data_IF_284033268657
#
_entry.id   IF_284033268657
#
_cell.length_a   1.000
_cell.length_b   1.000
_cell.length_c   1.000
_cell.angle_alpha   90.00
_cell.angle_beta   90.00
_cell.angle_gamma   90.00
#
_symmetry.space_group_name_H-M   'P 1'
#
loop_
_entity.id
_entity.type
_entity.pdbx_description
1 polymer ?
#
# COMPACT_ATOMS: atom_id res chain seq x y z
N UNK A 1 -7.03 3.67 -16.32
CA UNK A 1 -6.69 5.27 -16.14
C UNK A 1 -7.05 5.24 -14.51
N UNK A 2 -5.35 5.20 -13.91
CA UNK A 2 -5.74 5.77 -12.58
C UNK A 2 -6.58 7.16 -12.25
N UNK A 3 -7.98 6.47 -11.49
CA UNK A 3 -8.44 7.91 -11.23
C UNK A 3 -7.63 9.24 -10.25
N UNK A 4 -6.87 9.01 -9.68
CA UNK A 4 -5.62 9.90 -9.28
C UNK A 4 -4.86 10.17 -10.56
N UNK A 5 -4.93 9.90 -11.54
CA UNK A 5 -3.69 11.03 -12.63
C UNK A 5 -4.81 11.88 -13.53
N UNK A 6 -6.21 11.93 -13.89
CA UNK A 6 -6.86 12.54 -14.22
C UNK A 6 -7.24 13.38 -12.86
N UNK A 7 -5.71 14.82 -12.90
CA UNK A 7 -6.34 16.09 -12.35
C UNK A 7 -6.46 16.75 -13.59
N UNK A 8 -7.22 17.44 -13.05
CA UNK A 8 -8.33 18.29 -14.25
C UNK A 8 -7.50 19.62 -13.90
N UNK A 9 -6.53 20.46 -14.14
CA UNK A 9 -5.61 21.80 -14.19
C UNK A 9 -6.81 22.47 -12.92
N UNK A 10 -8.54 22.27 -13.80
CA UNK A 10 -9.34 22.67 -12.44
C UNK A 10 -8.95 22.45 -11.15
N UNK A 11 -8.86 21.11 -10.78
CA UNK A 11 -8.93 20.58 -9.88
C UNK A 11 -7.70 21.14 -8.92
N UNK A 12 -6.74 21.14 -9.76
CA UNK A 12 -5.36 21.80 -9.40
C UNK A 12 -5.58 22.84 -9.08
N UNK A 13 -6.16 23.93 -9.45
CA UNK A 13 -6.11 25.07 -9.16
C UNK A 13 -6.77 25.58 -8.06
N UNK A 14 -8.49 24.78 -7.50
CA UNK A 14 -9.32 24.51 -6.86
C UNK A 14 -8.81 24.71 -5.35
N UNK A 15 -7.76 23.66 -5.40
CA UNK A 15 -7.30 22.97 -4.17
C UNK A 15 -5.91 23.68 -3.90
N UNK A 16 -5.22 24.37 -4.75
CA UNK A 16 -3.86 25.45 -4.77
C UNK A 16 -5.04 27.24 -4.08
N UNK A 17 -5.84 27.06 -4.65
CA UNK A 17 -6.71 28.68 -4.15
C UNK A 17 -7.21 27.92 -2.52
N UNK A 18 -7.89 26.94 -2.67
CA UNK A 18 -8.37 26.82 -1.01
C UNK A 18 -7.38 26.68 0.06
N UNK A 19 -5.90 25.88 -0.34
CA UNK A 19 -5.28 26.26 0.33
C UNK A 19 -4.73 27.68 1.23
N UNK A 20 -4.37 28.57 -0.04
CA UNK A 20 -4.48 29.77 -0.20
C UNK A 20 -5.10 30.64 0.82
N UNK A 21 -6.56 30.53 0.66
CA UNK A 21 -7.71 30.88 1.48
C UNK A 21 -7.21 30.35 2.91
N UNK A 22 -7.24 28.67 2.99
CA UNK A 22 -6.92 28.39 4.60
C UNK A 22 -5.76 29.52 5.08
N UNK A 23 -4.05 29.00 4.64
CA UNK A 23 -3.30 29.61 5.01
C UNK A 23 -3.78 31.24 5.92
N UNK A 24 -4.46 31.99 4.74
CA UNK A 24 -4.55 33.26 5.07
C UNK A 24 -6.16 33.15 6.00
N UNK A 25 -6.65 32.57 6.18
CA UNK A 25 -7.54 32.41 7.26
C UNK A 25 -6.65 32.20 8.66
N UNK A 26 -5.88 30.65 8.93
CA UNK A 26 -5.20 31.09 9.97
C UNK A 26 -4.50 31.88 10.46
N UNK A 27 -3.60 33.13 9.69
CA UNK A 27 -2.67 33.98 9.43
C UNK A 27 -3.88 35.02 10.34
N UNK A 28 -4.91 35.42 10.12
CA UNK A 28 -5.72 36.13 10.47
C UNK A 28 -5.82 35.64 12.04
N UNK A 29 -6.61 34.21 11.89
CA UNK A 29 -6.60 33.82 13.47
C UNK A 29 -5.92 34.09 14.50
N UNK A 30 -4.64 34.45 14.12
CA UNK A 30 -3.64 34.04 14.90
C UNK A 30 -3.78 35.70 15.92
N UNK A 31 -4.04 36.25 15.18
CA UNK A 31 -4.55 37.92 15.33
C UNK A 31 -5.92 37.86 16.64
N UNK A 32 -6.63 37.21 16.49
CA UNK A 32 -8.01 37.04 17.49
C UNK A 32 -7.73 35.74 18.71
N UNK A 33 -6.50 34.70 18.60
CA UNK A 33 -6.13 34.43 20.00
C UNK A 33 -6.06 35.34 21.18
N UNK A 34 -6.81 34.83 21.93
CA UNK A 34 -6.29 35.58 23.32
C UNK A 34 -5.32 34.93 24.04
N UNK A 35 -4.14 35.19 24.67
CA UNK A 35 -3.44 34.58 25.43
C UNK A 35 -1.75 34.45 24.71
N UNK A 36 -0.87 34.89 24.94
CA UNK A 36 0.46 34.74 24.96
C UNK A 36 0.83 32.75 23.93
N UNK A 37 0.97 32.64 25.19
CA UNK A 37 1.08 31.04 25.16
C UNK A 37 0.38 30.15 24.48
N UNK A 38 -0.98 30.95 24.42
CA UNK A 38 -1.98 29.58 23.53
C UNK A 38 -1.59 30.16 21.68
N UNK A 39 -1.38 31.61 21.52
CA UNK A 39 -0.87 31.82 20.50
C UNK A 39 0.53 31.62 19.95
N UNK A 40 1.27 31.15 20.56
CA UNK A 40 2.82 30.72 20.47
C UNK A 40 2.67 29.15 20.58
N UNK A 41 1.21 28.52 21.19
CA UNK A 41 1.38 27.19 20.49
C UNK A 41 0.78 26.92 19.21
N UNK A 42 -0.03 27.94 19.00
CA UNK A 42 -0.30 27.58 17.39
C UNK A 42 0.45 28.03 16.77
N UNK A 43 1.23 29.14 16.76
CA UNK A 43 2.22 29.19 15.59
C UNK A 43 3.25 28.02 15.97
N UNK A 44 3.61 27.66 16.66
CA UNK A 44 4.51 26.02 16.65
C UNK A 44 3.52 25.40 15.85
N UNK A 45 2.53 24.75 16.24
CA UNK A 45 1.78 23.70 16.09
C UNK A 45 1.93 24.32 14.39
N UNK A 46 1.29 25.68 13.25
CA UNK A 46 1.41 25.95 11.91
C UNK A 46 2.89 25.58 10.96
N UNK A 47 4.24 25.97 12.32
CA UNK A 47 5.44 25.55 11.61
C UNK A 47 5.60 24.01 12.06
N UNK A 48 5.55 23.31 12.67
CA UNK A 48 5.46 21.96 12.80
C UNK A 48 4.72 21.15 11.82
N UNK A 49 3.71 21.58 11.12
CA UNK A 49 2.95 20.76 10.35
C UNK A 49 4.06 20.61 8.63
N UNK A 50 4.85 21.75 8.26
CA UNK A 50 5.43 21.91 7.47
C UNK A 50 6.97 21.24 7.34
N UNK A 51 7.33 21.54 8.74
CA UNK A 51 8.79 21.02 9.10
C UNK A 51 8.52 19.14 9.54
N UNK A 52 7.59 18.86 9.76
CA UNK A 52 7.05 17.49 9.93
C UNK A 52 6.89 16.59 8.86
N UNK A 53 6.74 17.64 7.44
CA UNK A 53 5.90 16.87 5.91
C UNK A 53 7.72 17.49 5.24
N UNK A 54 8.98 18.11 5.67
CA UNK A 54 9.60 18.60 4.96
C UNK A 54 10.57 17.33 4.55
N UNK A 55 11.08 16.47 5.28
CA UNK A 55 12.41 15.37 4.97
C UNK A 55 11.63 14.40 3.92
N UNK A 56 10.08 14.42 3.80
CA UNK A 56 9.80 13.83 2.90
C UNK A 56 9.44 14.34 1.42
N UNK A 57 9.53 16.02 1.54
CA UNK A 57 9.62 16.16 0.03
C UNK A 57 10.61 15.64 -1.01
N UNK A 58 11.55 15.27 -0.56
CA UNK A 58 13.31 14.83 -0.76
C UNK A 58 13.05 13.53 -1.59
N UNK A 59 11.73 12.69 -0.59
CA UNK A 59 11.55 11.36 -0.75
C UNK A 59 11.15 10.99 -2.25
N UNK A 60 11.60 10.76 -3.11
CA UNK A 60 11.32 10.79 -4.74
C UNK A 60 10.36 10.09 -4.99
N UNK A 61 9.04 10.08 -5.43
CA UNK A 61 7.84 9.64 -5.38
C UNK A 61 7.64 7.93 -6.31
N UNK A 62 7.31 7.26 -6.12
CA UNK A 62 7.34 6.30 -7.36
C UNK A 62 6.99 6.28 -8.01
N UNK A 63 6.95 6.64 -9.59
CA UNK A 63 6.48 6.41 -11.08
C UNK A 63 5.25 6.14 -10.82
N UNK A 64 3.92 6.94 -11.33
CA UNK A 64 2.94 6.64 -10.72
C UNK A 64 1.94 7.42 -9.86
N UNK A 65 2.53 8.21 -8.88
CA UNK A 65 1.83 8.66 -7.66
C UNK A 65 1.30 9.83 -8.24
N UNK A 66 0.19 10.40 -7.83
CA UNK A 66 -0.30 12.33 -8.42
C UNK A 66 0.37 12.81 -7.08
N UNK A 67 0.48 12.25 -5.55
CA UNK A 67 1.44 12.84 -4.86
C UNK A 67 2.93 12.76 -4.01
N UNK A 68 3.63 13.31 -4.66
CA UNK A 68 5.06 13.43 -3.65
C UNK A 68 5.07 12.89 -2.22
N UNK A 69 4.37 13.15 -1.70
CA UNK A 69 4.08 12.32 -0.12
C UNK A 69 3.16 11.34 -0.21
N UNK A 70 4.01 9.96 0.30
CA UNK A 70 2.75 9.30 0.24
C UNK A 70 2.18 9.15 1.60
N UNK A 71 1.05 8.94 1.69
CA UNK A 71 -0.21 9.44 3.10
C UNK A 71 0.12 8.68 4.61
N UNK A 72 0.97 7.81 4.16
CA UNK A 72 1.51 7.35 5.89
C UNK A 72 2.68 8.05 6.34
N UNK A 73 3.20 9.18 5.57
CA UNK A 73 4.05 10.35 6.35
C UNK A 73 3.20 11.50 6.27
N UNK A 74 1.85 11.80 6.49
CA UNK A 74 0.99 12.65 6.91
C UNK A 74 0.73 12.28 8.25
N UNK A 75 1.30 11.01 9.07
CA UNK A 75 0.99 10.92 10.33
C UNK A 75 1.09 11.91 10.98
N UNK A 76 2.72 11.77 11.08
CA UNK A 76 3.14 13.07 12.37
C UNK A 76 2.44 14.52 12.21
N UNK A 77 2.06 15.11 10.69
CA UNK A 77 1.68 15.96 10.31
C UNK A 77 0.45 16.20 10.92
N UNK A 78 -0.25 15.14 10.93
CA UNK A 78 -1.54 15.24 11.97
C UNK A 78 -1.51 15.52 13.43
N UNK A 79 -0.57 15.19 14.11
CA UNK A 79 -0.54 16.32 15.28
C UNK A 79 -0.38 17.29 15.54
N UNK A 80 -0.04 18.13 14.89
CA UNK A 80 0.02 19.64 14.40
C UNK A 80 -1.14 19.98 14.08
N UNK A 81 -1.80 19.75 12.75
CA UNK A 81 -3.41 19.85 12.92
C UNK A 81 -3.85 19.29 13.86
N UNK A 82 -4.35 18.65 14.44
CA UNK A 82 -5.10 18.15 16.00
C UNK A 82 -5.01 19.55 16.99
N UNK A 83 -3.56 19.55 17.12
CA UNK A 83 -3.45 20.98 18.28
C UNK A 83 -4.01 22.20 17.40
N UNK A 84 -4.04 22.13 16.62
CA UNK A 84 -4.88 23.33 15.80
C UNK A 84 -5.94 23.63 15.56
N UNK A 85 -6.56 22.38 15.55
CA UNK A 85 -8.25 22.16 15.27
C UNK A 85 -8.57 22.43 17.00
N UNK A 86 -8.15 22.03 18.43
CA UNK A 86 -7.89 21.89 19.25
C UNK A 86 -8.22 23.41 20.11
N UNK A 87 -7.05 24.34 19.78
CA UNK A 87 -6.54 25.65 19.93
C UNK A 87 -7.79 26.32 19.17
N UNK A 88 -8.15 26.41 17.88
CA UNK A 88 -9.64 26.72 17.28
C UNK A 88 -10.57 26.68 18.44
N UNK A 89 -10.73 25.36 18.40
CA UNK A 89 -12.06 25.02 19.19
C UNK A 89 -12.43 25.91 20.70
N UNK A 90 -11.30 25.54 21.39
CA UNK A 90 -10.86 26.51 22.79
C UNK A 90 -11.32 27.78 22.67
N UNK A 91 -10.54 28.40 21.75
CA UNK A 91 -10.61 30.03 21.64
C UNK A 91 -11.81 30.60 21.04
N UNK A 92 -12.69 29.80 20.47
CA UNK A 92 -14.13 30.16 19.91
C UNK A 92 -15.30 29.80 20.94
N UNK A 93 -14.88 28.62 21.82
CA UNK A 93 -15.52 28.52 23.10
C UNK A 93 -15.33 29.47 24.27
N UNK A 94 -13.93 29.83 24.16
CA UNK A 94 -13.72 31.61 24.97
C UNK A 94 -14.37 32.48 24.61
N UNK A 95 -14.44 32.87 23.37
CA UNK A 95 -14.59 34.45 22.92
C UNK A 95 -16.16 34.02 23.06
N UNK A 96 -17.17 32.79 22.79
CA UNK A 96 -18.59 32.49 22.82
C UNK A 96 -19.18 32.53 24.36
N UNK A 97 -18.18 32.89 25.07
CA UNK A 97 -18.32 32.45 26.52
C UNK A 97 -20.30 32.90 26.99
N UNK A 98 -20.18 33.98 27.01
CA UNK A 98 -22.07 34.22 26.89
C UNK A 98 -22.83 34.12 26.01
N UNK A 99 -22.39 33.51 25.15
CA UNK A 99 -23.62 33.01 24.00
C UNK A 99 -24.00 31.52 23.91
N UNK A 100 -24.62 30.89 25.07
CA UNK A 100 -24.53 29.47 24.85
C UNK A 100 -25.45 28.80 23.89
N UNK A 101 -26.02 29.85 22.98
CA UNK A 101 -26.80 28.90 22.11
C UNK A 101 -25.23 28.09 21.15
N UNK A 102 -24.64 29.50 20.93
CA UNK A 102 -23.42 29.61 19.81
C UNK A 102 -22.36 28.76 20.18
N UNK A 103 -22.36 28.23 21.49
CA UNK A 103 -21.55 27.59 22.01
C UNK A 103 -21.68 25.92 21.85
N UNK A 104 -23.26 26.01 21.80
CA UNK A 104 -23.59 24.42 21.57
C UNK A 104 -23.55 24.32 20.17
N UNK A 105 -23.41 25.29 19.50
CA UNK A 105 -23.14 24.75 17.63
C UNK A 105 -21.62 24.31 17.76
N UNK A 106 -20.86 25.12 18.41
CA UNK A 106 -19.41 24.53 18.41
C UNK A 106 -19.32 23.43 18.77
N UNK A 107 -19.67 22.71 19.69
CA UNK A 107 -19.70 21.40 20.32
C UNK A 107 -20.34 20.62 19.27
N UNK A 108 -21.37 20.93 18.65
CA UNK A 108 -22.30 20.45 17.70
C UNK A 108 -20.88 20.13 16.60
N UNK A 109 -20.35 20.78 16.00
CA UNK A 109 -19.61 20.88 14.85
C UNK A 109 -18.99 20.14 14.80
N UNK A 110 -17.99 20.57 16.20
CA UNK A 110 -16.62 19.30 16.57
C UNK A 110 -17.08 17.94 16.97
N UNK A 111 -18.55 17.56 17.34
CA UNK A 111 -18.49 16.36 17.94
C UNK A 111 -19.13 15.75 16.00
N UNK A 112 -20.07 16.28 15.82
CA UNK A 112 -19.62 15.57 13.80
C UNK A 112 -18.34 15.72 12.97
N UNK A 113 -17.70 16.58 13.65
CA UNK A 113 -16.03 16.24 13.10
C UNK A 113 -15.43 14.88 13.52
N UNK A 114 -15.51 14.76 14.53
CA UNK A 114 -14.92 13.78 15.26
C UNK A 114 -15.85 12.26 15.22
N UNK A 115 -16.60 12.57 14.61
CA UNK A 115 -17.97 11.46 14.47
C UNK A 115 -17.17 10.78 13.21
N UNK A 116 -16.99 11.72 12.29
CA UNK A 116 -16.75 11.88 10.60
C UNK A 116 -15.22 11.07 10.91
N UNK A 117 -14.66 11.33 11.77
CA UNK A 117 -13.16 10.56 11.70
C UNK A 117 -13.25 9.33 12.00
N UNK A 118 -14.60 9.06 13.27
CA UNK A 118 -14.69 7.50 14.05
C UNK A 118 -15.08 6.62 12.89
N UNK A 119 -15.83 7.28 12.56
CA UNK A 119 -16.38 6.81 10.99
C UNK A 119 -15.73 6.29 9.63
N UNK A 120 -14.78 7.32 9.65
CA UNK A 120 -13.71 6.90 8.13
C UNK A 120 -12.81 5.83 9.15
N UNK A 121 -12.33 6.09 10.03
CA UNK A 121 -11.03 5.43 10.57
C UNK A 121 -11.93 3.78 10.60
N UNK A 122 -13.22 3.13 11.16
CA UNK A 122 -13.92 1.96 11.04
C UNK A 122 -14.67 1.54 10.13
N UNK A 123 -14.55 2.34 8.61
CA UNK A 123 -14.68 1.90 7.32
C UNK A 123 -13.20 1.54 6.89
N UNK A 124 -12.23 2.60 7.31
CA UNK A 124 -10.71 1.99 6.43
C UNK A 124 -10.09 0.71 7.25
N UNK A 125 -10.48 0.38 8.68
CA UNK A 125 -10.31 -0.70 9.50
C UNK A 125 -11.03 -2.17 8.81
N UNK A 126 -12.51 -1.69 8.16
CA UNK A 126 -12.87 -3.09 7.76
C UNK A 126 -12.59 -2.96 6.52
N UNK A 127 -11.89 -2.59 5.78
CA UNK A 127 -11.35 -3.08 4.32
C UNK A 127 -9.92 -3.35 4.58
N UNK A 128 -8.97 -2.85 5.50
CA UNK A 128 -7.98 -3.62 5.82
C UNK A 128 -8.10 -4.90 6.59
N UNK A 129 -9.06 -5.34 7.35
CA UNK A 129 -9.54 -6.37 7.92
C UNK A 129 -9.84 -7.30 6.67
N UNK A 130 -10.53 -7.04 5.77
CA UNK A 130 -11.35 -7.82 4.49
C UNK A 130 -9.59 -8.11 3.54
N UNK A 131 -9.02 -6.93 2.83
CA UNK A 131 -7.78 -7.68 2.41
C UNK A 131 -6.38 -8.57 3.37
N UNK A 132 -6.74 -8.24 4.71
CA UNK A 132 -5.99 -8.91 5.17
C UNK A 132 -6.55 -10.54 5.93
N UNK A 133 -7.47 -10.50 5.74
CA UNK A 133 -8.23 -12.19 5.60
C UNK A 133 -8.13 -12.63 4.33
N UNK A 134 -7.99 -11.86 2.96
CA UNK A 134 -8.22 -12.61 1.82
C UNK A 134 -6.52 -13.29 2.00
N UNK A 135 -5.29 -12.13 2.66
CA UNK A 135 -3.83 -12.62 2.41
C UNK A 135 -3.74 -13.71 3.26
N UNK A 136 -4.16 -13.66 4.13
CA UNK A 136 -4.29 -14.79 5.43
C UNK A 136 -4.64 -15.69 4.83
N UNK A 137 -5.93 -16.02 4.10
CA UNK A 137 -6.46 -17.36 3.61
C UNK A 137 -5.18 -17.91 2.45
N UNK A 138 -4.66 -17.09 1.18
CA UNK A 138 -4.42 -16.98 0.16
C UNK A 138 -2.96 -18.34 1.12
N UNK A 139 -1.84 -17.60 2.22
CA UNK A 139 -0.64 -17.89 2.35
C UNK A 139 -1.29 -19.22 3.21
N UNK A 140 -2.14 -19.47 4.17
CA UNK A 140 -2.69 -20.60 4.68
C UNK A 140 -2.62 -21.72 3.77
N UNK A 141 -3.19 -21.39 2.23
CA UNK A 141 -3.44 -22.55 1.46
C UNK A 141 -1.77 -22.93 0.71
N UNK A 142 -1.37 -21.84 0.60
CA UNK A 142 -0.01 -22.33 -0.09
C UNK A 142 1.27 -23.16 0.96
N UNK A 143 0.78 -23.13 2.46
CA UNK A 143 1.55 -23.55 3.03
C UNK A 143 0.54 -24.95 3.32
N UNK A 144 -0.38 -25.12 3.19
CA UNK A 144 -0.86 -25.98 3.33
C UNK A 144 -0.78 -27.28 2.37
N UNK A 145 -0.57 -26.94 0.70
CA UNK A 145 -0.01 -27.70 -0.15
C UNK A 145 1.23 -28.04 -0.54
N UNK A 146 1.92 -26.64 0.47
CA UNK A 146 3.52 -26.93 0.18
C UNK A 146 3.91 -27.05 1.56
N UNK A 147 4.07 -27.62 2.33
CA UNK A 147 4.74 -27.23 3.70
C UNK A 147 5.96 -27.33 4.06
N UNK A 148 7.27 -27.76 3.04
CA UNK A 148 7.96 -27.98 2.46
C UNK A 148 8.38 -27.62 1.27
N UNK A 149 9.21 -25.99 0.34
CA UNK A 149 9.42 -25.80 -0.38
C UNK A 149 10.23 -26.45 -1.30
N UNK A 150 10.64 -27.58 -2.48
CA UNK A 150 11.89 -28.04 -2.95
C UNK A 150 12.84 -27.10 -3.27
N UNK A 151 13.94 -27.63 -3.38
CA UNK A 151 15.33 -27.00 -3.54
C UNK A 151 15.40 -25.98 -4.85
N UNK A 152 14.46 -26.89 -5.85
CA UNK A 152 13.92 -25.20 -7.04
C UNK A 152 12.78 -24.98 -6.97
N UNK A 153 12.36 -24.12 -7.17
CA UNK A 153 11.14 -23.81 -7.49
C UNK A 153 10.55 -22.27 -8.20
N UNK A 154 9.42 -22.43 -8.78
CA UNK A 154 9.14 -21.59 -9.84
C UNK A 154 7.62 -21.68 -10.00
N UNK A 155 7.33 -20.16 -8.80
CA UNK A 155 5.78 -19.83 -8.85
C UNK A 155 4.94 -19.29 -10.40
N UNK A 156 4.08 -20.14 -10.35
CA UNK A 156 3.14 -18.97 -11.48
C UNK A 156 1.68 -18.60 -11.13
N UNK A 157 1.40 -17.27 -11.41
CA UNK A 157 0.37 -16.18 -10.61
C UNK A 157 -0.54 -16.38 -11.75
N UNK A 158 -1.92 -16.49 -11.97
CA UNK A 158 -3.18 -16.07 -12.33
C UNK A 158 -3.77 -14.97 -11.77
N UNK A 159 -4.14 -13.45 -12.13
CA UNK A 159 -5.00 -13.18 -11.45
C UNK A 159 -5.86 -12.00 -12.47
N UNK A 160 -6.96 -11.98 -12.19
CA UNK A 160 -7.68 -11.17 -12.61
C UNK A 160 -7.87 -9.27 -12.53
N UNK A 161 -7.10 -9.12 -11.30
CA UNK A 161 -7.01 -8.27 -11.01
C UNK A 161 -5.78 -7.06 -10.85
N UNK A 162 -5.44 -6.21 -10.60
CA UNK A 162 -3.90 -5.43 -10.56
C UNK A 162 -3.86 -5.13 -9.40
N UNK A 163 -2.76 -4.79 -9.32
CA UNK A 163 -2.50 -4.18 -7.56
C UNK A 163 -2.39 -2.91 -7.31
N UNK A 164 -2.93 -2.71 -5.63
CA UNK A 164 -3.19 -0.81 -6.28
C UNK A 164 -1.67 -0.20 -6.62
N UNK A 165 -2.14 0.85 -7.44
CA UNK A 165 -0.87 1.49 -7.52
C UNK A 165 -0.30 1.26 -9.20
N UNK A 166 -0.30 -0.04 -9.58
CA UNK A 166 -0.05 -1.01 -10.75
C UNK A 166 -0.97 -0.71 -11.88
N UNK A 167 -0.39 -0.53 -12.91
CA UNK A 167 -1.28 -0.34 -14.38
C UNK A 167 -2.53 -1.72 -14.35
N UNK A 168 -3.21 -1.58 -15.17
CA UNK A 168 -4.54 -2.65 -15.04
C UNK A 168 -4.06 -3.82 -15.45
N UNK A 169 -3.26 -4.04 -16.58
CA UNK A 169 -2.36 -4.96 -17.03
C UNK A 169 -1.61 -5.59 -16.42
N UNK A 170 -0.86 -5.12 -15.48
CA UNK A 170 -0.34 -5.78 -14.39
C UNK A 170 -0.95 -6.56 -13.40
N UNK A 171 -1.70 -7.97 -13.63
CA UNK A 171 -2.36 -8.43 -12.64
C UNK A 171 -1.43 -9.04 -11.82
N UNK A 172 -1.70 -9.60 -10.44
CA UNK A 172 -1.00 -10.02 -9.49
C UNK A 172 -2.24 -10.43 -8.34
N UNK A 173 -1.21 -11.56 -7.51
CA UNK A 173 -1.82 -11.63 -6.28
C UNK A 173 -2.44 -10.71 -5.71
N UNK A 174 -3.50 -10.16 -4.16
CA UNK A 174 -3.16 -9.47 -3.44
C UNK A 174 -1.91 -9.58 -2.30
N UNK A 175 -1.04 -10.50 -2.47
CA UNK A 175 -0.45 -10.42 -1.63
C UNK A 175 1.51 -10.46 -2.00
N UNK A 176 1.29 -10.32 -3.39
CA UNK A 176 2.32 -10.41 -4.40
C UNK A 176 3.78 -9.09 -3.77
N UNK A 177 3.30 -8.28 -3.52
CA UNK A 177 3.98 -7.33 -3.10
C UNK A 177 4.60 -7.63 -1.34
N UNK A 178 5.92 -7.89 -1.55
CA UNK A 178 6.46 -8.88 -0.41
C UNK A 178 6.04 -10.05 0.02
N UNK A 179 5.95 -11.23 -1.31
CA UNK A 179 5.34 -12.42 -0.98
C UNK A 179 6.93 -13.22 -0.69
N UNK A 180 7.69 -12.94 -1.54
CA UNK A 180 9.28 -13.15 -1.55
C UNK A 180 9.51 -12.93 0.03
N UNK A 181 9.47 -11.91 1.23
CA UNK A 181 9.77 -12.05 2.28
C UNK A 181 9.00 -12.90 3.62
N UNK A 182 7.54 -12.61 2.96
CA UNK A 182 6.69 -14.11 3.45
C UNK A 182 7.07 -15.26 2.68
N UNK A 183 7.31 -15.80 2.03
CA UNK A 183 7.93 -17.23 2.29
C UNK A 183 9.27 -17.57 3.10
N UNK A 184 10.25 -16.19 2.70
CA UNK A 184 11.54 -16.26 3.72
C UNK A 184 10.88 -16.29 5.15
N UNK A 185 9.97 -15.50 5.61
CA UNK A 185 9.73 -15.36 7.30
C UNK A 185 9.08 -16.85 7.28
N UNK A 186 8.22 -17.35 6.71
CA UNK A 186 7.32 -18.84 6.75
C UNK A 186 8.62 -20.28 6.57
N UNK A 187 9.37 -20.22 5.82
CA UNK A 187 9.84 -21.54 5.48
C UNK A 187 11.44 -20.97 6.23
N UNK A 188 11.36 -20.38 7.01
CA UNK A 188 12.44 -19.42 7.98
C UNK A 188 13.37 -20.73 8.60
N UNK A 189 13.59 -21.59 8.52
CA UNK A 189 14.77 -22.45 8.53
C UNK A 189 15.87 -22.20 7.33
N UNK A 190 16.27 -20.91 7.93
CA UNK A 190 17.30 -19.96 7.11
C UNK A 190 18.56 -20.43 5.97
N UNK A 191 18.55 -21.92 6.08
CA UNK A 191 19.22 -22.40 5.39
C UNK A 191 18.69 -22.37 4.12
N UNK A 192 17.37 -22.43 3.79
CA UNK A 192 16.93 -23.02 2.61
C UNK A 192 16.88 -21.82 1.39
N UNK A 193 17.27 -20.47 1.73
CA UNK A 193 17.35 -19.38 0.97
C UNK A 193 18.96 -18.56 0.91
N UNK A 194 19.81 -18.67 -0.10
CA UNK A 194 20.66 -18.67 0.29
C UNK A 194 20.33 -17.23 -0.01
N UNK A 195 22.06 -16.26 0.19
CA UNK A 195 21.76 -14.57 0.31
C UNK A 195 21.73 -13.91 -1.56
N UNK A 196 22.50 -15.21 -2.31
CA UNK A 196 22.61 -14.96 -3.78
C UNK A 196 21.14 -14.27 -4.38
N UNK A 197 20.32 -15.38 -3.78
CA UNK A 197 18.75 -14.89 -3.96
C UNK A 197 18.23 -13.96 -3.50
N UNK A 198 18.44 -12.98 -2.91
CA UNK A 198 17.97 -11.84 -2.55
C UNK A 198 18.89 -10.73 -3.09
N UNK A 199 19.85 -10.83 -3.62
CA UNK A 199 20.49 -9.44 -4.17
C UNK A 199 19.93 -9.22 -5.49
N UNK A 200 19.36 -7.82 -5.46
CA UNK A 200 18.54 -7.00 -6.29
C UNK A 200 17.47 -6.78 -5.65
N UNK A 201 16.84 -7.20 -4.85
CA UNK A 201 15.66 -7.43 -4.04
C UNK A 201 15.04 -8.54 -4.98
N UNK A 202 15.53 -9.39 -5.45
CA UNK A 202 14.73 -10.26 -6.42
C UNK A 202 13.62 -10.89 -5.75
N UNK A 203 13.91 -11.58 -4.55
CA UNK A 203 12.84 -12.18 -3.75
C UNK A 203 12.15 -11.63 -3.00
N UNK A 204 12.43 -10.26 -2.58
CA UNK A 204 11.69 -8.99 -1.52
C UNK A 204 10.55 -8.69 -2.65
N UNK A 205 10.73 -7.83 -4.23
CA UNK A 205 9.88 -7.49 -4.53
C UNK A 205 9.69 -8.06 -5.87
N UNK A 206 8.59 -9.53 -5.87
CA UNK A 206 8.13 -10.05 -7.02
C UNK A 206 7.48 -9.08 -8.05
N UNK A 207 8.11 -8.25 -8.43
CA UNK A 207 7.53 -6.80 -9.30
C UNK A 207 7.99 -7.21 -10.86
N UNK A 208 9.62 -7.76 -11.09
CA UNK A 208 9.97 -8.24 -11.81
C UNK A 208 9.77 -10.00 -12.29
N UNK A 209 9.62 -10.45 -13.36
CA UNK A 209 9.81 -11.97 -13.52
C UNK A 209 10.97 -12.35 -13.81
N UNK A 210 11.40 -13.61 -13.33
CA UNK A 210 12.32 -13.81 -13.80
C UNK A 210 12.74 -15.43 -12.45
N UNK A 211 13.67 -15.94 -13.08
CA UNK A 211 14.11 -17.24 -12.44
C UNK A 211 16.01 -16.95 -11.95
N UNK A 212 16.14 -17.04 -10.78
CA UNK A 212 17.38 -17.20 -10.29
C UNK A 212 18.00 -18.82 -9.91
N UNK A 213 19.12 -19.14 -9.83
CA UNK A 213 19.61 -20.53 -9.35
C UNK A 213 21.19 -20.04 -8.92
N UNK A 214 21.27 -20.30 -7.48
CA UNK A 214 22.68 -20.36 -6.80
C UNK A 214 22.93 -21.43 -6.08
N UNK A 215 23.86 -21.61 -5.81
CA UNK A 215 24.32 -22.18 -4.38
C UNK A 215 23.34 -23.57 -4.12
N UNK A 216 22.51 -24.49 -5.17
CA UNK A 216 22.14 -25.45 -5.41
C UNK A 216 20.45 -25.23 -5.28
N UNK A 217 20.28 -23.99 -4.95
CA UNK A 217 18.65 -23.49 -4.60
C UNK A 217 18.09 -22.64 -6.23
N UNK A 218 17.20 -22.97 -6.60
CA UNK A 218 16.10 -21.59 -7.70
C UNK A 218 15.02 -21.22 -7.16
N UNK A 219 15.23 -20.22 -7.63
CA UNK A 219 13.24 -19.86 -7.26
C UNK A 219 13.26 -18.44 -8.79
N UNK A 220 12.11 -19.06 -8.79
CA UNK A 220 11.29 -18.20 -10.34
C UNK A 220 9.90 -17.86 -9.78
N UNK A 221 9.50 -16.55 -10.53
CA UNK A 221 7.97 -16.29 -10.29
C UNK A 221 7.59 -15.77 -11.97
N UNK A 222 6.48 -15.87 -12.14
CA UNK A 222 6.28 -14.98 -13.69
C UNK A 222 4.37 -15.29 -13.03
N UNK A 223 3.88 -13.78 -13.80
CA UNK A 223 3.06 -13.94 -14.33
C UNK A 223 2.21 -14.46 -15.57
N UNK A 224 3.13 -14.21 -16.59
CA UNK A 224 3.62 -13.96 -17.98
C UNK A 224 4.03 -15.90 -18.13
N UNK A 225 2.80 -16.49 -19.03
CA UNK A 225 3.01 -17.94 -19.03
C UNK A 225 3.85 -18.08 -20.26
N UNK A 226 4.10 -17.16 -21.26
CA UNK A 226 5.28 -17.21 -22.42
C UNK A 226 6.61 -17.40 -21.78
N UNK A 227 6.72 -16.07 -21.17
CA UNK A 227 8.09 -16.22 -20.16
C UNK A 227 8.35 -17.59 -19.41
N UNK A 228 7.60 -17.90 -18.76
CA UNK A 228 7.50 -19.20 -17.90
C UNK A 228 8.13 -20.31 -18.61
N UNK A 229 7.43 -20.65 -19.66
CA UNK A 229 7.92 -21.32 -20.78
C UNK A 229 9.29 -21.24 -21.25
N UNK A 230 9.67 -19.96 -21.80
CA UNK A 230 10.61 -19.64 -22.40
C UNK A 230 12.21 -20.32 -21.24
N UNK A 231 11.90 -19.71 -19.79
CA UNK A 231 12.35 -20.08 -18.48
C UNK A 231 12.48 -21.36 -18.33
N UNK A 232 11.57 -22.12 -18.32
CA UNK A 232 11.70 -23.57 -18.17
C UNK A 232 12.37 -24.46 -19.36
N UNK A 233 12.51 -24.15 -20.41
CA UNK A 233 13.40 -24.45 -21.50
C UNK A 233 15.29 -23.93 -21.20
N UNK A 234 15.06 -22.72 -21.18
CA UNK A 234 16.19 -22.62 -20.43
C UNK A 234 17.11 -22.61 -19.64
N UNK A 235 16.29 -22.68 -18.48
CA UNK A 235 16.96 -23.16 -17.24
C UNK A 235 17.00 -24.53 -16.70
N UNK A 236 16.60 -25.51 -17.44
CA UNK A 236 16.10 -27.15 -17.36
C UNK A 236 15.52 -26.92 -16.07
N UNK A 237 14.69 -26.41 -16.08
CA UNK A 237 13.21 -26.60 -15.32
C UNK A 237 12.44 -27.94 -14.92
N UNK A 238 12.36 -28.74 -13.98
CA UNK A 238 10.97 -29.91 -14.26
C UNK A 238 9.90 -29.18 -13.68
N UNK A 239 8.67 -30.15 -15.29
CA UNK A 239 7.56 -29.42 -14.46
C UNK A 239 7.32 -29.77 -12.58
N UNK A 240 7.89 -30.27 -11.97
CA UNK A 240 7.39 -31.23 -10.77
C UNK A 240 8.12 -29.75 -9.96
N UNK A 241 8.51 -29.12 -10.40
CA UNK A 241 9.20 -27.82 -9.91
C UNK A 241 8.26 -26.61 -9.90
N UNK A 242 7.62 -26.68 -10.63
CA UNK A 242 6.59 -25.60 -11.12
C UNK A 242 5.23 -25.64 -9.77
N UNK A 243 4.90 -24.42 -9.31
CA UNK A 243 3.51 -24.32 -8.56
C UNK A 243 2.76 -22.85 -9.06
N UNK A 244 1.59 -23.36 -9.55
CA UNK A 244 0.78 -22.41 -10.29
C UNK A 244 -0.68 -21.93 -8.99
N UNK A 245 -1.13 -20.65 -9.20
CA UNK A 245 -2.16 -20.56 -8.68
C UNK A 245 -2.79 -19.78 -9.57
N UNK A 246 -3.84 -19.52 -9.44
CA UNK A 246 -5.89 -18.45 -10.38
C UNK A 246 -5.77 -17.97 -8.98
N UNK A 247 -6.21 -16.51 -8.91
CA UNK A 247 -6.85 -15.90 -8.28
C UNK A 247 -7.79 -14.89 -9.01
N UNK A 248 -9.30 -14.97 -8.25
CA UNK A 248 -10.24 -14.24 -8.70
C UNK A 248 -10.99 -13.40 -7.49
N UNK A 249 -10.35 -12.22 -8.62
CA UNK A 249 -11.39 -10.99 -7.15
C UNK A 249 -12.11 -10.93 -7.04
N UNK A 250 -12.70 -10.88 -7.78
CA UNK A 250 -14.59 -10.83 -8.14
C UNK A 250 -15.42 -11.93 -7.16
N UNK A 251 -14.93 -13.25 -6.75
CA UNK A 251 -15.56 -14.73 -7.07
C UNK A 251 -14.31 -14.52 -5.58
N UNK A 252 -13.84 -14.05 -4.99
CA UNK A 252 -12.69 -13.83 -3.73
C UNK A 252 -12.42 -15.62 -3.53
N UNK A 253 -11.82 -16.21 -4.93
CA UNK A 253 -11.63 -17.37 -5.08
C UNK A 253 -10.34 -18.12 -5.05
N UNK A 254 -9.35 -18.02 -4.85
CA UNK A 254 -8.10 -18.81 -4.55
C UNK A 254 -8.19 -20.57 -5.15
N UNK A 255 -7.52 -20.81 -6.12
CA UNK A 255 -7.20 -22.09 -6.80
C UNK A 255 -5.97 -22.42 -6.88
N UNK A 256 -5.61 -23.87 -6.74
CA UNK A 256 -4.46 -24.24 -7.80
C UNK A 256 -4.82 -24.29 -8.53
N UNK A 257 -4.07 -24.22 -9.75
CA UNK A 257 -4.17 -25.09 -11.19
C UNK A 257 -2.62 -25.75 -11.49
N UNK A 258 -2.00 -25.97 -10.91
CA UNK A 258 -0.79 -26.59 -10.64
C UNK A 258 -0.38 -27.82 -11.67
N UNK A 259 -1.26 -28.85 -11.66
CA UNK A 259 -1.28 -29.58 -12.63
C UNK A 259 -1.64 -29.31 -14.38
N UNK A 260 -2.68 -28.28 -13.96
CA UNK A 260 -2.83 -28.28 -15.25
C UNK A 260 -1.87 -27.08 -16.19
N UNK A 261 -0.93 -26.72 -15.12
CA UNK A 261 -0.41 -25.66 -15.42
C UNK A 261 0.93 -26.81 -16.13
N UNK A 262 1.68 -27.48 -15.41
CA UNK A 262 2.95 -28.87 -15.77
C UNK A 262 2.30 -29.13 -16.93
N UNK A 263 1.51 -29.61 -16.94
CA UNK A 263 1.13 -30.71 -18.15
C UNK A 263 0.98 -29.96 -19.38
N UNK A 264 0.49 -28.38 -19.09
CA UNK A 264 0.74 -27.53 -20.43
C UNK A 264 1.99 -27.13 -21.05
N UNK A 265 3.03 -26.71 -19.99
CA UNK A 265 4.01 -26.56 -20.07
C UNK A 265 5.05 -27.80 -20.69
N UNK A 266 4.75 -28.30 -19.82
CA UNK A 266 5.23 -30.16 -20.93
C UNK A 266 5.21 -30.19 -22.05
N UNK A 267 4.07 -29.89 -22.64
CA UNK A 267 3.28 -30.11 -24.26
C UNK A 267 4.40 -29.10 -25.21
N UNK A 268 4.11 -27.30 -24.01
CA UNK A 268 4.91 -26.63 -25.10
C UNK A 268 6.41 -26.61 -25.30
N UNK A 269 7.25 -27.17 -23.94
CA UNK A 269 8.32 -27.39 -24.03
C UNK A 269 8.88 -28.66 -25.29
N UNK A 270 8.21 -29.50 -24.91
CA UNK A 270 7.93 -30.80 -26.12
C UNK A 270 8.12 -30.42 -27.43
N UNK A 271 7.23 -29.63 -27.66
CA UNK A 271 7.09 -28.51 -29.30
C UNK A 271 7.80 -27.96 -29.92
N UNK A 272 8.48 -27.28 -28.66
CA UNK A 272 9.90 -26.08 -29.30
C UNK A 272 11.49 -27.22 -28.98
N UNK A 273 10.95 -27.93 -28.89
CA UNK A 273 12.30 -29.05 -29.19
C UNK A 273 12.59 -29.70 -30.60
#
# INVERSE_FOLDING_TARGET
>A
PNPFIAQSIVFDLVSYMLTVLIVCLLILFIRVIQGNKIREAFVWALIFIPMSLFPYVFVLGKAGFASIIEPKFFYIGNIGVSILVGIIVYSALMKLSRQKMLKGVVYFLFGMYLLSHVYTIKMNLGDLEKISAQRKMILAKIQTFYPDLPERIVFYTQSDSAYYGMPDNEKMLPVQIGFGRILIIWYQKSERFPPCLYEGRFLLNLTEEGYRFCEGRGFGYFRDYDKLVDAVGANDIKPEEIIAYSWEKQRGKFTDITEKVRSKVKQDTERNK
#
